data_IF_377083657917
#
_entry.id   IF_377083657917
#
_cell.length_a   1.000
_cell.length_b   1.000
_cell.length_c   1.000
_cell.angle_alpha   90.00
_cell.angle_beta   90.00
_cell.angle_gamma   90.00
#
_symmetry.space_group_name_H-M   'P 1'
#
loop_
_entity.id
_entity.type
_entity.pdbx_description
1 polymer ?
#
# COMPACT_ATOMS: atom_id res chain seq x y z
N UNK A 1 -26.99 -1.27 14.58
CA UNK A 1 -26.44 0.30 14.84
C UNK A 1 -25.66 0.60 14.19
N UNK A 2 -26.34 2.52 14.01
CA UNK A 2 -25.23 3.61 13.07
C UNK A 2 -24.11 3.47 13.40
N UNK A 3 -23.92 3.18 12.17
CA UNK A 3 -21.71 2.89 12.15
C UNK A 3 -21.34 4.93 11.98
N UNK A 4 -21.14 5.02 13.27
CA UNK A 4 -20.20 6.08 13.50
C UNK A 4 -19.56 7.10 12.49
N UNK A 5 -18.94 8.18 11.39
CA UNK A 5 -18.51 8.64 10.42
C UNK A 5 -16.83 8.82 11.17
N UNK A 6 -16.39 8.13 9.52
CA UNK A 6 -14.84 7.65 10.19
C UNK A 6 -13.76 8.66 10.50
N UNK A 7 -14.12 10.01 10.28
CA UNK A 7 -13.23 11.34 11.54
C UNK A 7 -13.08 11.03 12.59
N UNK A 8 -14.36 10.07 13.13
CA UNK A 8 -13.85 9.98 15.22
C UNK A 8 -13.02 9.24 14.98
N UNK A 9 -12.47 8.37 14.62
CA UNK A 9 -11.30 7.01 14.67
C UNK A 9 -10.16 7.08 13.86
N UNK A 10 -9.83 8.30 12.41
CA UNK A 10 -9.26 8.16 11.75
C UNK A 10 -7.50 9.08 12.08
N UNK A 11 -7.67 9.99 13.05
CA UNK A 11 -6.73 10.46 13.64
C UNK A 11 -5.71 9.19 14.66
N UNK A 12 -4.05 9.34 14.32
CA UNK A 12 -3.74 8.55 15.50
C UNK A 12 -3.49 9.33 16.60
N UNK A 13 -4.28 9.56 17.70
CA UNK A 13 -4.32 10.70 18.63
C UNK A 13 -3.88 9.60 19.91
N UNK A 14 -4.47 8.33 20.24
CA UNK A 14 -4.66 7.55 21.18
C UNK A 14 -3.31 6.07 21.35
N UNK A 15 -3.11 5.93 22.08
CA UNK A 15 -2.11 4.76 22.91
C UNK A 15 -2.60 3.73 22.04
N UNK A 16 -1.81 2.81 21.55
CA UNK A 16 -1.90 1.43 20.70
C UNK A 16 -2.74 0.44 21.72
N UNK A 17 -3.62 0.15 21.01
CA UNK A 17 -5.09 -0.68 22.20
C UNK A 17 -4.98 -2.02 21.22
N UNK A 18 -4.11 -3.48 21.73
CA UNK A 18 -4.32 -4.40 20.89
C UNK A 18 -3.98 -5.51 21.17
N UNK A 19 -3.72 -5.51 22.72
CA UNK A 19 -3.47 -7.02 23.45
C UNK A 19 -5.15 -7.35 23.93
N UNK A 20 -5.91 -8.45 23.36
CA UNK A 20 -7.05 -9.23 23.27
C UNK A 20 -7.48 -9.51 24.62
N UNK A 21 -6.19 -10.71 25.32
CA UNK A 21 -6.43 -10.63 26.76
C UNK A 21 -6.81 -9.97 27.81
N UNK A 22 -6.58 -8.99 27.65
CA UNK A 22 -6.87 -7.92 28.77
C UNK A 22 -8.28 -7.15 27.83
N UNK A 23 -9.09 -7.81 26.61
CA UNK A 23 -10.09 -7.00 25.79
C UNK A 23 -11.36 -8.36 26.10
N UNK A 24 -12.58 -8.41 26.57
CA UNK A 24 -13.74 -8.41 26.67
C UNK A 24 -14.00 -7.94 25.33
N UNK A 25 -15.40 -8.58 24.05
CA UNK A 25 -16.01 -8.37 23.21
C UNK A 25 -15.42 -7.67 22.20
N UNK A 26 -14.36 -8.00 21.49
CA UNK A 26 -13.95 -7.04 20.84
C UNK A 26 -14.66 -7.77 19.75
N UNK A 27 -15.32 -6.85 18.74
CA UNK A 27 -15.82 -7.34 17.36
C UNK A 27 -15.27 -8.33 16.44
N UNK A 28 -15.40 -9.11 15.87
CA UNK A 28 -14.92 -9.58 14.82
C UNK A 28 -14.48 -8.64 13.37
N UNK A 29 -13.26 -9.34 12.94
CA UNK A 29 -12.38 -8.59 11.47
C UNK A 29 -13.69 -8.78 10.61
N UNK A 30 -13.96 -8.05 9.70
CA UNK A 30 -14.84 -8.26 8.29
C UNK A 30 -13.91 -9.07 7.25
N UNK A 31 -12.57 -8.44 7.01
CA UNK A 31 -11.61 -9.25 6.54
C UNK A 31 -11.42 -10.48 6.58
N UNK A 32 -11.82 -11.03 5.95
CA UNK A 32 -11.12 -12.35 5.61
C UNK A 32 -10.40 -12.82 4.90
N UNK A 33 -10.08 -12.53 4.07
CA UNK A 33 -9.36 -12.97 3.23
C UNK A 33 -8.25 -11.61 2.56
N UNK A 34 -7.33 -12.13 2.91
CA UNK A 34 -5.89 -11.30 2.35
C UNK A 34 -5.22 -11.32 0.90
N UNK A 35 -4.98 -12.21 0.59
CA UNK A 35 -4.78 -12.82 -0.69
C UNK A 35 -5.42 -13.77 -1.53
N UNK A 36 -5.55 -12.64 -2.48
CA UNK A 36 -6.99 -13.26 -4.17
C UNK A 36 -6.01 -13.59 -5.51
N UNK A 37 -6.51 -14.00 -6.27
CA UNK A 37 -6.10 -14.25 -7.62
C UNK A 37 -5.30 -15.83 -7.52
N UNK A 38 -4.50 -15.57 -8.25
CA UNK A 38 -3.53 -16.86 -8.42
C UNK A 38 -2.71 -16.60 -7.88
N UNK A 39 -2.04 -17.01 -6.35
CA UNK A 39 -0.89 -17.25 -5.33
C UNK A 39 0.38 -17.96 -5.87
N UNK A 40 0.49 -19.10 -6.88
CA UNK A 40 1.23 -19.95 -7.45
C UNK A 40 2.24 -18.79 -8.09
N UNK A 41 1.66 -18.13 -9.04
CA UNK A 41 1.98 -17.36 -10.06
C UNK A 41 3.20 -16.13 -10.13
N UNK A 42 4.39 -16.39 -10.31
CA UNK A 42 5.28 -15.07 -10.19
C UNK A 42 4.90 -14.09 -11.48
N UNK A 43 4.99 -13.04 -11.28
CA UNK A 43 4.30 -12.09 -11.62
C UNK A 43 5.08 -10.53 -12.25
N UNK A 44 5.53 -10.55 -13.29
CA UNK A 44 6.63 -9.19 -13.67
C UNK A 44 6.50 -7.95 -12.66
N UNK A 45 5.50 -7.22 -12.88
CA UNK A 45 4.72 -6.24 -12.72
C UNK A 45 4.34 -6.15 -11.38
N UNK A 46 4.40 -5.43 -10.23
CA UNK A 46 4.03 -5.08 -8.97
C UNK A 46 3.75 -3.69 -9.33
N UNK A 47 1.80 -3.77 -9.08
CA UNK A 47 1.89 -2.07 -8.54
C UNK A 47 0.90 -2.01 -7.23
N UNK A 48 1.61 -0.97 -6.53
CA UNK A 48 0.96 -0.58 -4.99
C UNK A 48 0.49 0.64 -4.82
N UNK A 49 -0.62 0.67 -3.89
CA UNK A 49 -1.22 1.45 -3.14
C UNK A 49 -0.69 2.01 -1.90
N UNK A 50 0.15 3.08 -1.81
CA UNK A 50 0.42 3.77 -1.19
C UNK A 50 -0.26 5.33 0.03
N UNK A 51 -0.01 4.97 1.31
CA UNK A 51 -0.58 6.17 2.12
C UNK A 51 0.39 7.38 1.63
N UNK A 52 -0.20 8.47 2.02
CA UNK A 52 0.56 9.82 1.85
C UNK A 52 0.53 10.74 3.68
N UNK A 53 -0.90 10.14 3.87
CA UNK A 53 -0.66 10.64 5.90
C UNK A 53 -0.68 9.63 6.68
N UNK A 54 -0.44 9.86 7.75
CA UNK A 54 -0.38 8.53 8.89
C UNK A 54 -2.19 8.89 9.29
N UNK A 55 -2.91 8.04 8.94
CA UNK A 55 -4.03 7.62 9.57
C UNK A 55 -4.49 6.21 10.02
N UNK A 56 -5.59 5.56 10.47
CA UNK A 56 -6.65 5.03 10.97
C UNK A 56 -7.57 4.55 10.33
N UNK A 57 -6.95 3.31 9.38
CA UNK A 57 -8.11 2.88 8.60
C UNK A 57 -8.81 1.50 9.28
N UNK A 58 -10.33 1.44 9.59
CA UNK A 58 -11.31 0.63 9.90
C UNK A 58 -11.32 -0.39 8.72
N UNK A 59 -11.33 -1.72 9.40
CA UNK A 59 -11.33 -2.98 9.15
C UNK A 59 -12.51 -2.82 7.68
N UNK A 60 -14.07 -2.17 7.77
CA UNK A 60 -14.64 -1.99 7.54
C UNK A 60 -14.46 -1.32 5.41
N UNK A 61 -13.69 -0.14 5.79
CA UNK A 61 -13.00 0.67 4.58
C UNK A 61 -11.98 -0.25 3.96
N UNK A 62 -11.03 -1.04 4.62
CA UNK A 62 -10.23 -2.00 3.94
C UNK A 62 -11.02 -2.68 3.15
N UNK A 63 -11.99 -3.54 3.55
CA UNK A 63 -13.40 -4.76 3.21
C UNK A 63 -13.39 -3.96 1.96
N UNK A 64 -13.90 -2.70 2.00
CA UNK A 64 -15.01 -2.22 0.83
C UNK A 64 -13.76 -1.93 -0.31
N UNK A 65 -12.90 -1.68 0.22
CA UNK A 65 -11.37 -1.15 -0.87
C UNK A 65 -10.94 -2.44 -1.41
N UNK A 66 -10.88 -3.67 -0.92
CA UNK A 66 -10.73 -4.83 -0.97
C UNK A 66 -11.45 -5.10 -2.40
N UNK A 67 -12.82 -5.29 -1.98
CA UNK A 67 -14.06 -5.75 -2.73
C UNK A 67 -14.07 -4.46 -4.22
N UNK A 68 -14.10 -3.68 -4.07
CA UNK A 68 -13.95 -2.79 -5.06
C UNK A 68 -12.74 -2.88 -5.76
N UNK A 69 -11.34 -3.28 -5.70
CA UNK A 69 -10.56 -3.84 -6.22
C UNK A 69 -10.25 -4.87 -6.75
N UNK A 70 -10.98 -6.12 -6.13
CA UNK A 70 -10.86 -7.16 -6.63
C UNK A 70 -12.11 -7.49 -7.24
N UNK A 71 -12.98 -6.95 -7.54
CA UNK A 71 -14.32 -7.07 -8.70
C UNK A 71 -13.47 -6.25 -9.77
N UNK A 72 -12.92 -5.32 -9.92
CA UNK A 72 -12.39 -4.56 -11.02
C UNK A 72 -11.30 -5.59 -11.91
N UNK A 73 -10.73 -6.13 -11.10
CA UNK A 73 -9.56 -6.97 -11.56
C UNK A 73 -10.29 -8.75 -11.75
N UNK A 74 -11.07 -9.17 -11.45
CA UNK A 74 -12.00 -10.27 -11.59
C UNK A 74 -12.72 -9.64 -13.36
N UNK A 75 -13.12 -8.71 -13.25
CA UNK A 75 -13.91 -8.37 -14.37
C UNK A 75 -12.96 -8.33 -15.69
N UNK A 76 -11.59 -7.46 -15.31
CA UNK A 76 -10.73 -6.84 -16.69
C UNK A 76 -9.10 -7.37 -16.74
N UNK A 77 -9.34 -8.71 -15.65
CA UNK A 77 -7.88 -9.07 -15.52
C UNK A 77 -7.61 -10.27 -15.84
N UNK A 78 -9.04 -10.84 -15.17
CA UNK A 78 -8.98 -12.31 -15.06
C UNK A 78 -8.52 -13.26 -13.98
N UNK A 79 -9.22 -13.75 -13.24
CA UNK A 79 -8.47 -14.54 -11.91
C UNK A 79 -7.49 -15.10 -11.73
N UNK A 80 -6.72 -15.46 -13.48
CA UNK A 80 -5.17 -16.11 -12.82
C UNK A 80 -4.15 -15.57 -13.42
N UNK A 81 -4.69 -13.92 -13.98
CA UNK A 81 -3.47 -13.08 -13.89
C UNK A 81 -2.98 -12.23 -13.14
N UNK A 82 -3.76 -12.17 -12.14
CA UNK A 82 -2.93 -11.35 -11.36
C UNK A 82 -2.81 -12.23 -9.69
N UNK A 83 -1.92 -11.56 -9.01
CA UNK A 83 -1.86 -11.58 -7.43
C UNK A 83 -2.02 -10.72 -6.66
N UNK A 84 -3.45 -10.69 -5.86
CA UNK A 84 -3.66 -9.45 -5.08
C UNK A 84 -3.51 -9.27 -3.52
N UNK A 85 -2.74 -8.41 -3.54
CA UNK A 85 -2.79 -8.47 -1.63
C UNK A 85 -3.06 -7.37 -0.95
N UNK A 86 -3.81 -7.63 0.02
CA UNK A 86 -4.39 -6.64 1.07
C UNK A 86 -2.75 -6.85 2.20
N UNK A 87 -1.75 -5.71 2.46
CA UNK A 87 -0.68 -6.43 3.46
C UNK A 87 -0.65 -5.72 4.65
N UNK A 88 -2.15 -4.89 5.08
CA UNK A 88 -2.50 -4.07 6.32
C UNK A 88 -3.43 -4.56 7.06
N UNK A 89 -2.77 -5.17 8.64
CA UNK A 89 -4.20 -5.67 8.91
C UNK A 89 -4.72 -4.90 10.29
N UNK A 90 -5.95 -4.78 10.70
CA UNK A 90 -6.24 -4.11 11.82
C UNK A 90 -6.25 -4.55 13.03
N UNK A 91 -5.29 -4.12 13.72
CA UNK A 91 -4.75 -4.92 14.99
C UNK A 91 -5.49 -4.04 15.99
N UNK A 92 -6.11 -2.70 15.62
CA UNK A 92 -6.07 -1.79 16.81
C UNK A 92 -7.57 -2.15 16.88
N UNK A 93 -7.92 -1.98 18.67
CA UNK A 93 -9.10 -1.64 18.75
C UNK A 93 -9.79 -0.72 19.12
N UNK A 94 -11.17 0.22 18.37
CA UNK A 94 -11.68 1.38 18.48
C UNK A 94 -12.44 0.74 19.48
N UNK A 95 -12.59 1.83 20.49
CA UNK A 95 -14.07 1.80 22.10
C UNK A 95 -14.51 2.80 21.21
N UNK A 96 -15.71 3.19 22.49
CA UNK A 96 -16.87 3.80 21.98
C UNK A 96 -17.78 4.31 23.31
N UNK A 97 -17.61 5.21 23.75
CA UNK A 97 -18.66 5.53 24.80
C UNK A 97 -20.25 5.75 24.57
N UNK A 98 -20.62 4.19 24.21
CA UNK A 98 -22.01 4.48 23.58
C UNK A 98 -23.58 5.09 24.72
N UNK A 99 -23.36 6.87 24.01
CA UNK A 99 -24.95 7.32 25.15
C UNK A 99 -25.86 6.42 23.95
N UNK A 100 -27.16 6.08 25.10
CA UNK A 100 -28.36 6.22 24.56
C UNK A 100 -28.79 7.72 23.88
N UNK A 101 -29.44 7.40 22.90
CA UNK A 101 -30.06 8.61 22.47
C UNK A 101 -31.75 8.32 21.87
N UNK A 102 -32.48 9.27 22.50
CA UNK A 102 -34.05 9.26 22.59
C UNK A 102 -34.43 10.02 23.56
N UNK A 103 -36.24 9.95 23.73
CA UNK A 103 -36.65 10.22 24.74
C UNK A 103 -36.62 9.59 25.88
N UNK A 104 -35.92 9.75 27.14
CA UNK A 104 -35.69 8.96 28.47
C UNK A 104 -34.31 8.99 28.24
N UNK A 105 -33.26 8.83 27.43
CA UNK A 105 -32.16 7.79 27.55
C UNK A 105 -31.28 8.48 28.30
N UNK A 106 -31.39 9.91 28.90
CA UNK A 106 -31.07 10.41 30.19
C UNK A 106 -30.89 9.30 31.69
N UNK A 107 -32.02 8.73 31.56
CA UNK A 107 -32.56 7.70 32.77
C UNK A 107 -31.54 6.54 32.77
N UNK A 108 -31.24 6.41 31.53
CA UNK A 108 -30.42 5.32 31.39
C UNK A 108 -28.81 5.64 30.96
N UNK A 109 -28.52 6.81 30.88
CA UNK A 109 -27.04 6.61 30.33
C UNK A 109 -26.41 7.41 31.62
N UNK A 110 -25.05 6.87 32.04
CA UNK A 110 -24.35 7.90 32.71
C UNK A 110 -23.66 9.07 32.48
N UNK A 111 -24.41 9.45 31.28
CA UNK A 111 -22.91 10.40 30.68
C UNK A 111 -21.80 10.10 30.57
N UNK A 112 -20.79 11.16 31.41
CA UNK A 112 -19.32 10.84 31.01
C UNK A 112 -19.10 10.45 32.21
N UNK A 113 -19.66 9.78 33.23
CA UNK A 113 -19.37 8.75 34.55
C UNK A 113 -19.10 7.57 33.58
N UNK A 114 -18.21 6.65 33.82
CA UNK A 114 -17.21 5.10 33.37
C UNK A 114 -17.59 5.38 32.10
N UNK A 115 -16.40 6.45 31.30
CA UNK A 115 -16.46 6.99 29.99
C UNK A 115 -15.39 6.12 28.94
N UNK A 116 -15.26 5.06 30.08
CA UNK A 116 -13.91 4.25 28.98
C UNK A 116 -14.84 3.57 28.03
N UNK A 117 -15.27 3.54 27.41
CA UNK A 117 -16.45 2.57 26.82
C UNK A 117 -16.30 1.23 26.09
N UNK A 118 -17.21 0.68 25.58
CA UNK A 118 -17.15 -0.66 24.71
C UNK A 118 -16.12 -0.74 23.44
N UNK A 119 -15.94 -2.02 22.90
CA UNK A 119 -15.39 -2.24 22.24
C UNK A 119 -16.24 -2.08 21.04
N UNK A 120 -16.06 -1.46 19.82
CA UNK A 120 -17.10 -1.38 18.47
C UNK A 120 -16.54 -2.17 17.26
N UNK A 121 -15.34 -1.83 17.01
CA UNK A 121 -14.61 -2.27 15.94
C UNK A 121 -12.65 -2.66 15.97
N UNK A 122 -12.42 -2.65 14.74
CA UNK A 122 -11.20 -2.40 14.64
C UNK A 122 -10.18 -1.90 13.82
N UNK A 123 -9.05 -1.11 13.89
CA UNK A 123 -8.30 -0.73 12.70
C UNK A 123 -7.54 -0.80 12.82
N UNK A 124 -6.79 -0.60 11.43
CA UNK A 124 -5.56 -0.81 10.73
C UNK A 124 -4.88 0.80 11.12
N UNK A 125 -3.21 0.72 11.88
CA UNK A 125 -2.86 2.07 12.23
C UNK A 125 -1.62 1.89 10.88
N UNK A 126 -1.78 2.95 10.07
CA UNK A 126 -0.76 3.41 8.78
C UNK A 126 -0.01 4.49 8.71
N UNK A 127 1.22 4.41 8.41
CA UNK A 127 2.68 5.20 8.33
C UNK A 127 2.42 5.91 7.27
N UNK A 128 2.75 7.12 6.82
CA UNK A 128 3.05 7.68 5.96
C UNK A 128 4.02 7.09 4.60
N UNK A 129 4.07 6.76 3.54
CA UNK A 129 4.53 6.17 2.85
C UNK A 129 4.46 4.34 2.72
N UNK A 130 3.53 4.16 3.61
CA UNK A 130 3.55 2.48 3.81
C UNK A 130 2.36 2.38 2.70
N UNK A 131 2.68 0.78 2.04
CA UNK A 131 1.92 -0.16 1.13
C UNK A 131 0.83 -0.68 1.65
N UNK A 132 -0.11 -0.25 1.40
CA UNK A 132 -1.97 -0.64 1.88
C UNK A 132 -1.97 -2.41 1.03
N UNK A 133 -2.13 -2.24 -0.34
CA UNK A 133 -2.64 -3.10 -1.11
C UNK A 133 -1.27 -2.77 -2.32
N UNK A 134 -1.35 -4.23 -2.98
CA UNK A 134 -0.25 -4.82 -3.75
C UNK A 134 -0.78 -5.49 -5.12
N UNK A 135 -1.38 -5.26 -6.18
CA UNK A 135 -1.12 -5.96 -7.17
C UNK A 135 -0.27 -6.39 -8.36
N UNK A 136 0.40 -7.96 -8.10
CA UNK A 136 1.16 -9.06 -8.99
C UNK A 136 0.38 -8.50 -10.60
N UNK A 137 0.84 -8.32 -11.66
CA UNK A 137 0.43 -8.80 -12.52
C UNK A 137 1.43 -8.98 -14.19
N UNK A 138 1.11 -9.13 -15.28
CA UNK A 138 1.83 -8.63 -16.21
C UNK A 138 1.44 -7.36 -16.81
N UNK A 139 2.25 -6.69 -17.75
CA UNK A 139 2.48 -5.54 -18.22
C UNK A 139 1.56 -5.02 -18.73
N UNK A 140 0.83 -6.15 -19.67
CA UNK A 140 -0.12 -5.66 -20.63
C UNK A 140 -1.23 -5.23 -19.66
N UNK A 141 -1.94 -5.64 -18.55
CA UNK A 141 -2.80 -5.35 -17.43
C UNK A 141 -2.43 -4.12 -16.80
N UNK A 142 -1.36 -3.09 -17.35
CA UNK A 142 -1.05 -2.42 -16.46
C UNK A 142 -1.90 -1.10 -16.13
N UNK A 143 -2.88 -0.96 -17.17
CA UNK A 143 -3.42 0.84 -17.64
C UNK A 143 -5.07 0.20 -16.41
N UNK A 144 -5.60 -1.36 -16.62
CA UNK A 144 -6.44 -1.98 -15.90
C UNK A 144 -6.28 -1.87 -14.46
N UNK A 145 -4.84 -2.09 -13.90
CA UNK A 145 -4.94 -2.49 -12.18
C UNK A 145 -4.53 -0.96 -11.85
N UNK A 146 -4.04 0.12 -12.69
CA UNK A 146 -4.37 1.78 -11.87
C UNK A 146 -5.35 1.97 -11.86
N UNK A 147 -6.69 1.52 -12.59
CA UNK A 147 -7.75 1.95 -12.44
C UNK A 147 -8.23 1.45 -11.37
N UNK A 148 -8.50 -0.17 -11.32
CA UNK A 148 -8.76 -0.40 -10.02
C UNK A 148 -8.29 -0.31 -8.56
N UNK A 149 -6.84 0.37 -8.62
CA UNK A 149 -6.19 0.39 -7.31
C UNK A 149 -6.75 1.75 -7.33
N UNK A 150 -7.03 2.97 -8.31
CA UNK A 150 -7.59 4.68 -8.36
C UNK A 150 -9.11 4.21 -7.17
N UNK A 151 -10.29 3.39 -7.98
CA UNK A 151 -11.26 2.95 -7.38
C UNK A 151 -11.22 2.67 -6.18
N UNK A 152 -10.09 1.93 -5.44
CA UNK A 152 -9.87 1.09 -4.06
C UNK A 152 -9.39 2.50 -3.59
N UNK A 153 -8.71 3.23 -3.83
CA UNK A 153 -7.99 4.49 -2.92
C UNK A 153 -9.44 4.98 -2.41
N UNK A 154 -10.29 5.22 -3.42
CA UNK A 154 -11.46 6.13 -2.78
C UNK A 154 -12.18 5.92 -1.78
N UNK A 155 -11.99 4.82 -1.42
CA UNK A 155 -12.73 3.60 -0.25
C UNK A 155 -12.06 3.87 0.82
N UNK A 156 -10.91 4.72 1.15
CA UNK A 156 -9.53 5.00 2.40
C UNK A 156 -10.09 6.23 2.78
N UNK A 157 -9.61 6.28 3.64
CA UNK A 157 -9.43 7.58 4.77
C UNK A 157 -8.68 9.14 4.19
N UNK A 158 -7.61 8.54 3.62
CA UNK A 158 -6.27 9.12 3.98
C UNK A 158 -6.45 9.14 2.17
N UNK A 159 -5.36 9.91 1.47
CA UNK A 159 -5.14 10.49 -0.10
C UNK A 159 -4.22 9.55 0.00
N UNK A 160 -4.05 8.98 -1.68
CA UNK A 160 -3.56 7.70 -1.49
C UNK A 160 -2.61 7.69 -3.25
N UNK A 161 -1.73 7.39 -3.59
CA UNK A 161 -0.82 7.56 -4.67
C UNK A 161 -0.44 6.07 -5.18
N UNK A 162 -0.34 5.64 -6.38
CA UNK A 162 0.28 4.18 -7.32
C UNK A 162 1.89 4.48 -7.08
N UNK A 163 2.53 3.53 -6.42
CA UNK A 163 3.80 2.92 -6.85
C UNK A 163 3.91 2.02 -7.93
N UNK A 164 4.31 1.97 -9.38
CA UNK A 164 4.46 0.86 -9.96
C UNK A 164 6.51 0.72 -10.34
N UNK A 165 6.68 -0.98 -9.97
CA UNK A 165 7.68 -1.09 -9.66
C UNK A 165 7.41 -2.51 -10.40
N UNK A 166 8.91 -2.56 -11.37
CA UNK A 166 9.23 -4.36 -12.01
C UNK A 166 10.45 -5.04 -11.35
N UNK A 167 9.29 -6.04 -11.32
CA UNK A 167 10.72 -7.25 -10.06
C UNK A 167 11.25 -8.48 -11.55
N UNK A 168 12.35 -8.92 -11.51
CA UNK A 168 12.83 -9.77 -11.84
C UNK A 168 12.40 -11.37 -11.29
N UNK A 169 11.48 -11.65 -12.09
CA UNK A 169 11.02 -13.05 -11.70
C UNK A 169 11.71 -14.04 -11.87
N UNK A 170 11.98 -14.96 -11.08
CA UNK A 170 12.82 -16.17 -11.60
C UNK A 170 12.12 -17.52 -12.38
N UNK A 171 11.25 -17.01 -12.81
CA UNK A 171 10.28 -17.97 -13.83
C UNK A 171 9.67 -19.34 -13.39
N UNK A 172 10.07 -19.36 -12.09
CA UNK A 172 9.32 -20.38 -11.34
C UNK A 172 8.10 -20.39 -10.83
N UNK A 173 6.93 -21.30 -11.29
CA UNK A 173 5.47 -21.41 -10.75
C UNK A 173 5.68 -22.21 -9.32
N UNK A 174 5.66 -21.10 -8.25
CA UNK A 174 5.40 -21.50 -7.04
C UNK A 174 4.17 -22.73 -7.30
N UNK A 175 4.61 -23.56 -6.91
CA UNK A 175 3.25 -24.96 -6.80
C UNK A 175 2.72 -24.31 -5.32
N UNK A 176 1.21 -24.09 -5.17
CA UNK A 176 0.37 -23.79 -4.10
C UNK A 176 0.77 -25.15 -2.98
N UNK A 177 0.72 -23.91 -1.92
CA UNK A 177 1.30 -25.33 -0.97
C UNK A 177 -0.08 -26.09 -0.64
N UNK A 178 0.22 -27.49 -0.86
CA UNK A 178 -1.24 -28.23 -0.54
C UNK A 178 -1.24 -28.21 1.10
N UNK A 179 -2.62 -27.90 1.39
CA UNK A 179 -3.24 -27.84 2.96
C UNK A 179 -3.03 -29.17 3.22
N UNK A 180 -2.26 -29.99 3.76
CA UNK A 180 -2.59 -31.80 4.23
C UNK A 180 -1.96 -31.12 5.69
N UNK A 181 -2.93 -31.91 7.01
CA UNK A 181 -3.19 -31.38 8.03
C UNK A 181 -1.61 -31.15 8.89
N UNK A 182 -1.68 -30.56 10.17
CA UNK A 182 -0.93 -29.68 10.86
C UNK A 182 0.29 -30.44 10.59
N UNK A 183 1.23 -29.66 10.35
CA UNK A 183 2.96 -30.06 10.30
C UNK A 183 3.61 -29.22 9.19
N UNK A 184 4.34 -28.34 9.29
CA UNK A 184 5.12 -27.54 8.44
C UNK A 184 6.19 -28.69 8.48
N UNK A 185 6.87 -29.54 7.17
CA UNK A 185 7.53 -30.25 6.56
C UNK A 185 8.35 -29.69 5.22
N UNK A 186 9.49 -29.57 5.26
CA UNK A 186 9.62 -29.01 3.96
C UNK A 186 10.17 -30.14 2.83
N UNK A 187 9.14 -29.98 2.05
CA UNK A 187 9.32 -31.11 0.55
C UNK A 187 9.75 -30.59 -0.16
N UNK A 188 11.00 -31.53 -0.99
CA UNK A 188 11.97 -32.17 -1.56
C UNK A 188 12.09 -31.55 -2.95
N UNK A 189 12.92 -30.57 -3.39
CA UNK A 189 13.22 -30.17 -4.97
C UNK A 189 13.19 -31.45 -5.67
N UNK A 190 12.70 -31.74 -6.65
CA UNK A 190 12.63 -32.11 -7.53
C UNK A 190 12.96 -31.22 -8.84
N UNK A 191 14.46 -31.52 -9.32
CA UNK A 191 15.07 -30.78 -10.23
C UNK A 191 14.51 -32.56 -11.24
N UNK A 192 14.54 -32.18 -12.49
CA UNK A 192 14.10 -32.98 -13.42
C UNK A 192 15.32 -32.15 -14.41
N UNK A 193 16.38 -33.23 -14.80
CA UNK A 193 17.55 -32.95 -15.69
C UNK A 193 16.49 -33.42 -16.88
N UNK A 194 16.75 -32.29 -18.41
CA UNK A 194 16.91 -33.03 -19.56
C UNK A 194 18.25 -33.19 -20.14
N UNK A 195 18.08 -35.07 -20.44
CA UNK A 195 18.50 -35.20 -21.44
C UNK A 195 20.30 -34.92 -21.88
N UNK A 196 20.89 -36.48 -21.66
CA UNK A 196 21.66 -36.59 -22.80
C UNK A 196 22.68 -36.01 -23.79
N UNK A 197 23.75 -35.78 -23.58
CA UNK A 197 24.86 -36.89 -24.39
C UNK A 197 26.38 -36.35 -24.04
N UNK A 198 27.21 -37.99 -23.52
CA UNK A 198 28.57 -37.30 -23.12
C UNK A 198 29.72 -37.14 -24.72
N UNK A 199 30.79 -36.28 -24.14
CA UNK A 199 31.80 -35.98 -24.92
C UNK A 199 32.62 -36.72 -24.75
N UNK A 200 34.13 -37.25 -25.57
CA UNK A 200 34.86 -38.92 -26.23
C UNK A 200 36.14 -37.24 -26.30
N UNK A 201 37.14 -37.44 -25.62
CA UNK A 201 38.74 -37.58 -26.28
C UNK A 201 38.87 -36.59 -26.60
N UNK A 202 40.33 -35.90 -26.23
CA UNK A 202 41.52 -36.12 -26.44
C UNK A 202 42.47 -34.56 -27.06
N UNK A 203 43.63 -34.89 -26.70
CA UNK A 203 44.56 -33.34 -27.10
C UNK A 203 44.90 -32.17 -26.70
N UNK A 204 45.87 -31.82 -25.70
CA UNK A 204 46.57 -30.46 -25.92
C UNK A 204 47.83 -31.64 -26.54
N UNK A 205 48.77 -30.36 -27.30
CA UNK A 205 49.27 -29.08 -26.16
C UNK A 205 49.82 -28.06 -27.44
N UNK A 206 50.34 -27.35 -26.44
CA UNK A 206 51.42 -26.05 -26.94
C UNK A 206 51.42 -24.41 -27.50
N UNK A 207 51.80 -23.66 -26.53
CA UNK A 207 52.95 -22.62 -26.28
C UNK A 207 52.37 -21.31 -26.85
N UNK A 208 53.07 -20.26 -26.00
CA UNK A 208 53.68 -18.97 -26.10
C UNK A 208 52.43 -18.23 -25.42
N UNK A 209 53.04 -17.54 -24.24
CA UNK A 209 53.69 -17.53 -23.65
C UNK A 209 53.79 -15.33 -23.80
N UNK A 210 54.17 -14.40 -23.12
CA UNK A 210 54.00 -12.93 -22.51
C UNK A 210 53.32 -12.04 -23.20
N UNK A 211 53.47 -10.88 -22.37
CA UNK A 211 53.45 -10.47 -21.44
C UNK A 211 53.04 -8.77 -22.29
N UNK A 212 52.52 -7.67 -21.25
CA UNK A 212 53.26 -7.67 -19.91
C UNK A 212 53.54 -5.54 -20.26
N UNK A 213 52.60 -4.88 -19.87
CA UNK A 213 53.15 -3.32 -18.64
C UNK A 213 52.72 -1.93 -19.67
N UNK A 214 51.77 -1.16 -19.33
CA UNK A 214 52.65 0.09 -18.54
C UNK A 214 53.48 1.10 -20.34
N UNK A 215 52.08 2.06 -20.32
CA UNK A 215 52.50 3.94 -19.51
C UNK A 215 51.58 4.83 -20.43
N UNK A 216 51.54 6.01 -19.10
CA UNK A 216 51.64 7.14 -19.67
C UNK A 216 50.86 8.21 -20.55
N UNK A 217 50.04 9.30 -20.08
CA UNK A 217 49.60 10.36 -20.85
C UNK A 217 49.68 11.10 -21.57
N UNK A 218 49.48 12.12 -22.79
CA UNK A 218 49.38 13.44 -21.67
C UNK A 218 48.40 14.39 -22.08
N UNK A 219 48.45 15.46 -21.49
CA UNK A 219 47.50 16.50 -21.07
C UNK A 219 46.78 17.40 -22.89
N UNK A 220 45.42 17.91 -22.63
CA UNK A 220 45.14 19.56 -22.85
C UNK A 220 43.72 19.81 -22.48
N UNK A 221 43.51 20.80 -21.92
CA UNK A 221 43.19 22.24 -21.76
C UNK A 221 41.64 22.32 -22.90
N UNK A 222 40.83 22.72 -22.34
CA UNK A 222 39.94 24.11 -22.43
C UNK A 222 38.80 24.16 -21.66
N UNK A 223 39.01 25.17 -21.47
CA UNK A 223 37.58 26.61 -20.68
C UNK A 223 36.46 26.28 -21.44
N UNK A 224 35.07 26.81 -20.83
CA UNK A 224 34.02 27.38 -21.67
C UNK A 224 33.36 27.46 -19.96
N UNK A 225 32.85 29.08 -19.83
CA UNK A 225 31.36 30.12 -19.24
C UNK A 225 31.76 29.80 -17.51
N UNK A 226 31.36 31.01 -17.13
CA UNK A 226 31.53 32.20 -17.29
C UNK A 226 30.12 32.74 -16.48
N UNK A 227 30.37 33.59 -15.97
CA UNK A 227 29.38 34.62 -14.69
C UNK A 227 30.24 35.52 -14.03
N UNK A 228 28.83 37.17 -14.65
CA UNK A 228 28.61 38.25 -13.67
C UNK A 228 28.30 38.97 -14.55
N UNK A 229 27.45 40.05 -14.17
CA UNK A 229 26.97 40.55 -12.52
C UNK A 229 25.16 40.63 -12.30
N UNK A 230 24.88 40.93 -11.48
CA UNK A 230 24.21 41.91 -10.86
C UNK A 230 22.68 42.69 -10.69
N UNK A 231 21.85 42.84 -10.21
CA UNK A 231 21.09 43.53 -9.54
C UNK A 231 19.72 44.38 -10.57
N UNK A 232 18.44 44.13 -9.87
CA UNK A 232 17.94 45.25 -10.09
C UNK A 232 16.49 45.67 -10.65
N UNK A 233 15.36 45.47 -9.61
CA UNK A 233 14.36 46.48 -9.56
C UNK A 233 13.02 46.09 -8.78
N UNK A 234 12.51 46.50 -8.39
CA UNK A 234 10.70 46.61 -7.55
C UNK A 234 10.44 46.65 -8.70
N UNK A 235 8.78 46.96 -7.99
CA UNK A 235 7.93 47.97 -8.60
C UNK A 235 7.09 47.92 -7.23
N UNK A 236 6.33 49.60 -7.39
CA UNK A 236 5.32 49.76 -6.21
C UNK A 236 4.22 50.11 -6.05
N UNK A 237 3.46 50.50 -4.99
CA UNK A 237 2.40 50.55 -4.48
C UNK A 237 1.58 51.03 -5.77
N UNK A 238 -0.18 50.73 -5.68
CA UNK A 238 -1.35 51.79 -5.92
C UNK A 238 -1.87 51.44 -5.10
N UNK A 239 -2.55 52.24 -3.99
CA UNK A 239 -3.85 52.56 -3.47
C UNK A 239 -4.98 53.20 -4.35
N UNK A 240 -6.12 52.67 -4.61
CA UNK A 240 -7.31 53.43 -4.23
C UNK A 240 -8.96 52.85 -3.88
N UNK A 241 -9.31 53.50 -3.25
CA UNK A 241 -10.98 53.53 -2.86
C UNK A 241 -11.40 52.46 -2.99
N UNK A 242 -12.83 52.41 -1.42
CA UNK A 242 -13.88 51.15 -1.20
C UNK A 242 -14.85 51.80 -1.60
N UNK A 243 -15.58 50.82 -1.87
CA UNK A 243 -17.18 51.56 -1.75
C UNK A 243 -18.08 50.12 -0.59
N UNK A 244 -18.69 51.18 0.36
CA UNK A 244 -19.53 50.26 1.30
C UNK A 244 -20.40 49.50 1.11
N UNK A 245 -21.16 48.26 2.01
CA UNK A 245 -21.87 47.63 1.64
C UNK A 245 -23.35 48.58 2.20
N UNK A 246 -24.29 48.60 1.01
CA UNK A 246 -25.67 49.31 1.47
C UNK A 246 -26.64 48.00 2.52
N UNK A 247 -27.04 48.59 3.76
CA UNK A 247 -28.35 48.14 4.31
C UNK A 247 -29.60 48.45 3.23
N UNK A 248 -30.34 47.78 3.79
CA UNK A 248 -31.83 47.43 3.51
C UNK A 248 -32.28 46.44 2.58
N UNK A 249 -33.18 45.82 3.24
CA UNK A 249 -34.70 45.54 3.74
C UNK A 249 -35.17 44.34 3.95
N UNK A 250 -36.12 44.56 5.11
CA UNK A 250 -36.93 43.69 4.99
C UNK A 250 -38.14 43.40 4.23
N UNK A 251 -39.07 42.70 3.77
CA UNK A 251 -39.88 42.05 3.52
C UNK A 251 -40.04 40.42 3.72
#
# INVERSE_FOLDING_TARGET
MVRKPAKMYRNISKKAYTRREYMGGVPGNKIVQYEMGNLSQEFPLQVDLVIEEACQIRHSSLEAARITANRRLLKDVGRSNFHFKVRVFPHHVLRENKQATGAGADRVSEGMRLAFGKAVGTAARVDPGQKIMTVFSQHQYLEKIKDALRHSGHKLPSPSHLKVSTIKVSGRIVAAPKLVGEKVVAAPVVTEEAAAEPAAAAAAPAKGAKGGKEAAAPAKADDKKGAAPAKGAAPAKDEKKGAAPAKGGKK
#
